data_IF_875556630675
#
_entry.id   IF_875556630675
#
_cell.length_a   1.000
_cell.length_b   1.000
_cell.length_c   1.000
_cell.angle_alpha   90.00
_cell.angle_beta   90.00
_cell.angle_gamma   90.00
#
_symmetry.space_group_name_H-M   'P 1'
#
loop_
_entity.id
_entity.type
_entity.pdbx_description
1 polymer ?
#
# COMPACT_ATOMS: atom_id res chain seq x y z
N UNK A 1 16.38 -0.65 -20.90
CA UNK A 1 14.93 0.27 -20.33
C UNK A 1 14.76 0.35 -19.21
N UNK A 2 14.35 0.99 -17.97
CA UNK A 2 14.26 1.64 -17.01
C UNK A 2 12.82 1.16 -16.84
N UNK A 3 12.52 0.08 -15.63
CA UNK A 3 11.40 0.05 -15.22
C UNK A 3 10.81 0.37 -14.09
N UNK A 4 9.39 1.25 -13.69
CA UNK A 4 9.02 1.50 -13.14
C UNK A 4 8.94 0.67 -11.68
N UNK A 5 8.78 1.08 -10.14
CA UNK A 5 8.05 0.14 -9.54
C UNK A 5 6.92 1.00 -8.59
N UNK A 6 6.09 -0.13 -8.81
CA UNK A 6 4.70 0.58 -7.55
C UNK A 6 4.50 -0.15 -6.54
N UNK A 7 3.49 -0.02 -5.20
CA UNK A 7 3.18 -0.47 -4.22
C UNK A 7 2.32 -1.29 -4.73
N UNK A 8 2.35 -2.72 -4.28
CA UNK A 8 0.81 -3.59 -4.79
C UNK A 8 -0.03 -3.32 -3.45
N UNK A 9 -1.18 -3.79 -4.10
CA UNK A 9 -2.57 -3.13 -3.98
C UNK A 9 -3.19 -1.89 -3.46
N UNK A 10 -1.96 -1.08 -3.80
CA UNK A 10 -2.17 0.27 -2.98
C UNK A 10 -2.86 1.33 -4.05
N UNK A 11 -3.39 2.86 -3.73
CA UNK A 11 -3.76 3.87 -4.14
C UNK A 11 -3.55 5.06 -3.30
N UNK A 12 -2.64 5.77 -4.10
CA UNK A 12 -2.43 7.29 -2.64
C UNK A 12 -3.16 7.90 -2.78
N UNK A 13 -3.48 8.85 -1.71
CA UNK A 13 -4.21 9.91 -2.25
C UNK A 13 -3.72 10.77 -3.27
N UNK A 14 -4.76 11.71 -3.45
CA UNK A 14 -4.66 13.02 -4.41
C UNK A 14 -4.02 14.09 -3.39
N UNK A 15 -4.45 14.61 -2.48
CA UNK A 15 -4.72 15.76 -1.55
C UNK A 15 -3.05 15.94 -1.52
N UNK A 16 -2.17 16.83 -1.66
CA UNK A 16 -0.82 16.88 -1.35
C UNK A 16 -0.37 16.55 0.24
N UNK A 17 -1.10 17.59 1.11
CA UNK A 17 -1.47 17.34 2.35
C UNK A 17 -0.81 15.82 2.65
N UNK A 18 -1.96 14.79 2.88
CA UNK A 18 -1.72 13.46 2.42
C UNK A 18 -0.62 12.51 2.08
N UNK A 19 -0.31 12.90 0.63
CA UNK A 19 0.28 12.14 -0.06
C UNK A 19 1.97 12.71 0.35
N UNK A 20 2.62 13.77 1.11
CA UNK A 20 3.34 13.95 1.80
C UNK A 20 3.71 13.34 2.80
N UNK A 21 2.68 13.27 3.44
CA UNK A 21 2.49 11.85 4.81
C UNK A 21 3.23 10.60 4.34
N UNK A 22 2.61 9.84 3.08
CA UNK A 22 2.40 8.88 2.38
C UNK A 22 3.77 8.58 2.48
N UNK A 23 4.63 9.67 1.86
CA UNK A 23 5.64 10.22 1.16
C UNK A 23 6.73 9.57 2.29
N UNK A 24 6.29 10.40 3.54
CA UNK A 24 7.54 10.52 4.77
C UNK A 24 7.26 8.80 5.76
N UNK A 25 6.44 8.41 5.40
CA UNK A 25 5.95 6.93 6.22
C UNK A 25 7.25 6.30 5.62
N UNK A 26 6.93 6.07 3.90
CA UNK A 26 7.67 5.49 3.07
C UNK A 26 8.84 5.11 3.68
N UNK A 27 9.35 7.05 3.53
CA UNK A 27 11.18 7.62 3.77
C UNK A 27 11.74 6.86 5.37
N UNK A 28 10.77 6.95 6.45
CA UNK A 28 10.83 7.14 7.54
C UNK A 28 11.13 5.06 8.03
N UNK A 29 10.01 4.41 7.17
CA UNK A 29 10.28 2.89 6.98
C UNK A 29 11.48 2.24 6.42
N UNK A 30 12.02 2.49 5.49
CA UNK A 30 13.01 2.63 3.90
C UNK A 30 14.43 3.01 4.75
N UNK A 31 14.73 4.32 5.69
CA UNK A 31 15.79 4.65 6.31
C UNK A 31 16.70 3.61 6.63
N UNK A 32 17.66 3.35 7.12
CA UNK A 32 18.86 2.74 7.94
C UNK A 32 18.18 1.30 7.72
N UNK A 33 17.36 0.58 7.14
CA UNK A 33 16.88 -0.58 7.16
C UNK A 33 16.92 -1.71 5.47
N UNK A 34 17.49 -2.52 5.89
CA UNK A 34 17.47 -3.29 4.94
C UNK A 34 15.65 -4.34 4.24
N UNK A 35 15.13 -3.93 3.69
CA UNK A 35 13.81 -4.46 3.03
C UNK A 35 13.99 -5.41 1.74
N UNK A 36 12.84 -6.33 1.96
CA UNK A 36 12.85 -7.10 0.31
C UNK A 36 11.71 -6.90 -0.07
N UNK A 37 11.63 -6.56 -1.50
CA UNK A 37 10.94 -6.57 -1.91
C UNK A 37 10.41 -7.73 -3.07
N UNK A 38 9.15 -7.78 -2.63
CA UNK A 38 8.33 -9.13 -3.19
C UNK A 38 7.66 -8.82 -4.62
N UNK A 39 7.92 -9.25 -5.76
CA UNK A 39 7.56 -8.70 -7.33
C UNK A 39 6.37 -9.56 -7.34
N UNK A 40 4.93 -8.96 -7.05
CA UNK A 40 3.88 -9.96 -7.11
C UNK A 40 3.48 -9.70 -8.25
N UNK A 41 4.31 -8.42 -9.23
CA UNK A 41 3.25 -8.58 -10.47
C UNK A 41 4.60 -7.80 -11.54
N UNK A 42 4.60 -8.21 -12.60
CA UNK A 42 5.27 -7.75 -13.61
C UNK A 42 4.16 -7.15 -14.99
N UNK A 43 3.86 -5.82 -15.25
CA UNK A 43 3.37 -5.18 -15.97
C UNK A 43 4.14 -4.97 -17.12
N UNK A 44 4.54 -6.23 -18.00
CA UNK A 44 5.02 -5.84 -19.11
C UNK A 44 4.94 -4.45 -19.72
N UNK A 45 3.33 -4.63 -20.20
CA UNK A 45 3.28 -3.30 -21.02
C UNK A 45 3.16 -1.52 -20.66
N UNK A 46 2.83 -1.34 -19.29
CA UNK A 46 3.72 -0.69 -18.57
C UNK A 46 4.83 -0.53 -18.10
N UNK A 47 5.87 -1.36 -18.19
CA UNK A 47 7.04 -1.09 -17.69
C UNK A 47 6.94 -1.07 -16.13
N UNK A 48 6.09 -1.72 -15.57
CA UNK A 48 5.84 -1.67 -14.23
C UNK A 48 5.54 -2.92 -13.16
N UNK A 49 7.12 -2.70 -12.63
CA UNK A 49 6.86 -3.83 -10.40
C UNK A 49 6.22 -3.30 -10.09
N UNK A 50 5.37 -4.01 -9.59
CA UNK A 50 4.25 -4.57 -8.40
C UNK A 50 5.12 -5.11 -7.00
N UNK A 51 4.88 -4.06 -6.58
CA UNK A 51 6.52 -5.23 -4.88
C UNK A 51 5.32 -5.14 -3.72
N UNK A 52 5.57 -5.89 -2.86
CA UNK A 52 5.68 -5.33 -1.50
C UNK A 52 6.96 -5.45 -0.82
N UNK A 53 6.71 -4.56 0.18
CA UNK A 53 7.88 -4.16 0.57
C UNK A 53 7.90 -4.75 2.50
N UNK A 54 8.80 -5.61 2.64
CA UNK A 54 9.02 -6.24 4.09
C UNK A 54 10.22 -5.83 4.65
N UNK A 55 10.34 -6.26 5.94
CA UNK A 55 11.65 -6.26 6.59
C UNK A 55 11.48 -8.07 6.95
N UNK A 56 12.37 -8.61 6.53
CA UNK A 56 12.39 -10.37 6.92
C UNK A 56 13.09 -10.14 7.95
N UNK A 57 13.40 -9.36 8.85
CA UNK A 57 13.81 -9.68 9.68
C UNK A 57 12.61 -9.70 11.28
N UNK A 58 11.80 -8.35 10.57
CA UNK A 58 10.53 -8.45 11.77
C UNK A 58 9.28 -9.65 11.35
N UNK A 59 9.16 -9.99 10.02
CA UNK A 59 8.10 -10.97 10.50
C UNK A 59 8.53 -11.60 8.56
N UNK A 60 7.72 -13.42 8.15
CA UNK A 60 7.98 -14.10 7.35
C UNK A 60 7.01 -13.61 6.04
N UNK A 61 5.98 -12.97 6.71
CA UNK A 61 4.02 -12.43 6.68
C UNK A 61 4.13 -11.55 5.55
N UNK A 62 4.00 -11.33 4.40
CA UNK A 62 3.76 -10.54 3.35
C UNK A 62 2.65 -9.65 3.96
N UNK A 63 1.66 -10.09 4.97
CA UNK A 63 0.95 -8.99 5.63
C UNK A 63 1.16 -7.81 6.66
N UNK A 64 2.74 -8.16 7.37
CA UNK A 64 2.92 -7.43 7.84
C UNK A 64 4.28 -6.70 6.76
N UNK A 65 3.70 -5.71 6.11
CA UNK A 65 4.45 -5.22 5.14
C UNK A 65 4.36 -3.47 5.51
N UNK A 66 5.09 -2.63 4.43
CA UNK A 66 5.18 -1.21 4.60
C UNK A 66 3.91 -0.55 3.63
N UNK A 67 3.48 -1.72 2.93
CA UNK A 67 2.58 -1.69 1.95
C UNK A 67 1.09 -1.38 2.86
N UNK A 68 1.31 -2.64 3.80
CA UNK A 68 0.12 -2.34 5.14
C UNK A 68 0.29 -1.55 5.81
N UNK A 69 1.45 -1.29 6.07
CA UNK A 69 1.46 0.21 7.60
C UNK A 69 0.45 1.13 6.94
N UNK A 70 0.99 1.90 5.75
CA UNK A 70 0.54 2.81 4.67
C UNK A 70 -1.19 2.79 4.76
N UNK A 71 -1.86 1.56 4.40
CA UNK A 71 -3.16 1.38 4.75
C UNK A 71 -4.19 1.72 5.97
N UNK A 72 -2.95 0.98 7.26
CA UNK A 72 -3.48 0.99 8.91
C UNK A 72 -3.15 2.29 8.77
N UNK A 73 -1.95 3.11 8.96
CA UNK A 73 -2.06 4.49 8.78
C UNK A 73 -3.10 5.61 8.08
N UNK A 74 -3.73 5.16 7.09
CA UNK A 74 -4.54 5.89 6.85
C UNK A 74 -4.05 7.02 5.22
N UNK A 75 -3.21 6.04 5.23
CA UNK A 75 -2.69 7.25 4.02
C UNK A 75 -2.31 6.52 2.76
N UNK A 76 -2.97 4.91 2.36
CA UNK A 76 -3.00 4.69 1.50
C UNK A 76 -4.52 3.79 1.65
N UNK A 77 -4.99 3.67 0.25
CA UNK A 77 -6.38 3.01 0.04
C UNK A 77 -6.17 1.75 -1.33
N UNK A 78 -6.71 0.48 -0.44
CA UNK A 78 -7.03 -0.57 -1.85
C UNK A 78 -8.22 -0.16 -2.94
N UNK A 79 -7.35 -0.18 -3.95
CA UNK A 79 -7.70 0.21 -5.60
C UNK A 79 -9.54 -0.01 -5.28
N UNK A 80 -10.49 0.60 -5.45
CA UNK A 80 -12.17 -0.09 -6.07
C UNK A 80 -12.31 -1.13 -7.22
N UNK A 81 -11.14 -0.69 -8.09
CA UNK A 81 -11.44 -1.70 -8.87
C UNK A 81 -9.98 -2.07 -8.99
N UNK A 82 -10.60 -3.54 -9.21
CA UNK A 82 -9.04 -4.85 -8.46
C UNK A 82 -8.48 -5.55 -10.18
N UNK A 83 -7.15 -5.39 -10.26
CA UNK A 83 -7.00 -6.02 -11.36
C UNK A 83 -7.14 -7.38 -10.82
N UNK A 84 -6.96 -8.70 -12.20
CA UNK A 84 -7.17 -10.18 -11.66
C UNK A 84 -6.03 -10.24 -11.41
N UNK A 85 -4.63 -9.83 -11.09
CA UNK A 85 -3.70 -10.49 -9.89
C UNK A 85 -3.83 -10.15 -8.88
N UNK A 86 -4.42 -9.01 -8.74
CA UNK A 86 -4.82 -8.60 -7.41
C UNK A 86 -6.27 -9.23 -6.63
N UNK A 87 -6.83 -9.79 -7.14
CA UNK A 87 -8.37 -10.25 -7.00
C UNK A 87 -7.58 -11.85 -6.17
N UNK A 88 -6.69 -12.34 -7.63
CA UNK A 88 -5.95 -13.27 -6.70
C UNK A 88 -5.15 -13.81 -5.65
N UNK A 89 -4.96 -12.60 -4.73
CA UNK A 89 -4.14 -12.17 -3.90
C UNK A 89 -4.75 -13.14 -2.64
N UNK A 90 -6.35 -13.05 -2.36
CA UNK A 90 -6.57 -14.07 -1.81
C UNK A 90 -6.98 -13.19 -0.08
N UNK A 91 -5.95 -13.88 0.62
CA UNK A 91 -5.47 -13.32 2.30
C UNK A 91 -5.16 -12.50 2.19
N UNK A 92 -3.88 -11.32 1.65
CA UNK A 92 -3.15 -10.84 1.62
C UNK A 92 -4.04 -9.17 0.85
N UNK A 93 -5.20 -9.61 0.27
CA UNK A 93 -5.68 -8.34 -0.51
C UNK A 93 -6.69 -8.21 1.02
N UNK A 94 -7.73 -9.17 1.34
CA UNK A 94 -8.43 -9.44 2.68
C UNK A 94 -8.03 -8.73 3.81
N UNK A 95 -6.59 -8.96 3.92
CA UNK A 95 -6.14 -8.01 5.14
C UNK A 95 -6.04 -6.65 4.47
N UNK A 96 -5.76 -6.51 3.54
CA UNK A 96 -5.63 -5.34 3.56
C UNK A 96 -6.38 -4.25 3.10
N UNK A 97 -7.80 -5.08 2.73
CA UNK A 97 -9.10 -4.26 3.14
C UNK A 97 -10.05 -3.96 4.58
N UNK A 98 -9.78 -5.02 5.13
CA UNK A 98 -9.87 -5.44 6.86
C UNK A 98 -9.25 -3.91 7.14
N UNK A 99 -7.79 -3.40 7.31
CA UNK A 99 -6.63 -2.48 7.53
C UNK A 99 -7.67 -1.03 7.36
N UNK A 100 -8.00 -1.25 5.92
CA UNK A 100 -8.63 -0.34 5.47
C UNK A 100 -9.73 0.27 5.97
N UNK A 101 -10.75 -0.69 6.47
CA UNK A 101 -11.97 -0.55 7.10
C UNK A 101 -11.81 -0.06 8.68
N UNK A 102 -10.53 -0.61 9.30
CA UNK A 102 -10.39 -0.19 10.87
C UNK A 102 -9.89 1.40 10.66
N UNK A 103 -9.12 1.66 9.55
CA UNK A 103 -8.54 3.14 9.50
C UNK A 103 -9.84 3.87 9.04
N UNK A 104 -10.29 3.30 8.11
CA UNK A 104 -12.11 4.11 8.48
C UNK A 104 -12.24 4.57 9.71
N UNK A 105 -12.85 3.64 10.06
CA UNK A 105 -13.44 3.56 11.15
C UNK A 105 -12.63 4.27 12.75
N UNK A 106 -11.80 4.36 12.75
CA UNK A 106 -11.13 5.44 13.56
C UNK A 106 -10.61 6.71 13.15
N UNK A 107 -10.86 7.18 11.42
CA UNK A 107 -10.41 8.35 10.94
C UNK A 107 -9.31 8.68 11.34
N UNK A 108 -8.15 7.75 10.47
CA UNK A 108 -7.16 7.78 10.77
C UNK A 108 -6.40 8.86 8.89
N UNK A 109 -5.28 9.22 9.40
CA UNK A 109 -4.95 9.77 7.64
C UNK A 109 -6.03 10.44 6.83
N UNK A 110 -5.69 10.34 5.67
CA UNK A 110 -7.30 10.27 4.71
C UNK A 110 -8.80 10.50 5.84
N UNK A 111 -8.96 9.20 5.95
CA UNK A 111 -9.66 9.27 6.50
C UNK A 111 -10.63 10.28 7.95
N UNK A 112 -9.43 11.06 8.03
CA UNK A 112 -9.95 12.24 9.41
C UNK A 112 -11.48 12.97 9.08
N UNK A 113 -11.66 13.35 7.64
CA UNK A 113 -12.94 14.23 7.43
C UNK A 113 -13.97 13.44 7.11
N UNK A 114 -13.56 12.00 6.81
CA UNK A 114 -14.63 10.89 6.43
C UNK A 114 -14.17 10.50 4.60
N UNK A 115 -14.51 9.69 4.26
CA UNK A 115 -14.02 9.10 2.99
C UNK A 115 -14.14 10.25 1.64
N UNK A 116 -12.85 10.93 1.37
CA UNK A 116 -12.80 11.57 0.48
C UNK A 116 -13.53 11.05 -1.07
N UNK A 117 -13.41 9.68 -1.08
CA UNK A 117 -13.74 8.76 -2.12
C UNK A 117 -15.00 8.50 -2.30
N UNK A 118 -16.12 9.19 -1.09
CA UNK A 118 -17.25 9.19 -1.79
C UNK A 118 -17.94 10.50 -2.14
N UNK A 119 -19.36 10.44 -2.73
CA UNK A 119 -19.54 11.61 -3.46
C UNK A 119 -21.04 11.87 -2.31
#
# INVERSE_FOLDING_TARGET
QALDAAFSFLQFPTAPEYLREAVNIISDSTADRQLVANVDYIDSREGTLYVTLFDPKQSDSLNESVNADLVSEGFAMVPKKLKTWERAAGDILADLQEREAEAKENRRGQWEYGDPTED
#
